data_IF_594362449758
#
_entry.id   IF_594362449758
#
_cell.length_a   1.000
_cell.length_b   1.000
_cell.length_c   1.000
_cell.angle_alpha   90.00
_cell.angle_beta   90.00
_cell.angle_gamma   90.00
#
_symmetry.space_group_name_H-M   'P 1'
#
loop_
_entity.id
_entity.type
_entity.pdbx_description
1 polymer ?
#
# COMPACT_ATOMS: atom_id res chain seq x y z
N UNK A 1 -8.40 -4.95 7.19
CA UNK A 1 -8.77 -5.45 5.52
C UNK A 1 -9.06 -6.67 5.73
N UNK A 2 -10.13 -6.47 5.23
CA UNK A 2 -11.37 -7.81 4.95
C UNK A 2 -11.18 -8.50 3.67
N UNK A 3 -11.66 -9.91 3.61
CA UNK A 3 -11.35 -10.81 2.28
C UNK A 3 -11.66 -10.13 1.15
N UNK A 4 -12.88 -9.49 0.92
CA UNK A 4 -13.10 -8.82 -0.27
C UNK A 4 -11.85 -7.84 -0.60
N UNK A 5 -11.15 -6.80 0.59
CA UNK A 5 -9.89 -5.91 -0.02
C UNK A 5 -8.90 -6.64 -0.37
N UNK A 6 -8.86 -7.92 0.83
CA UNK A 6 -7.88 -8.45 -0.12
C UNK A 6 -7.46 -9.02 -1.46
N UNK A 7 -8.36 -9.39 -1.92
CA UNK A 7 -9.16 -10.32 -3.12
C UNK A 7 -8.58 -8.89 -4.54
N UNK A 8 -9.26 -7.50 -4.24
CA UNK A 8 -8.70 -6.59 -4.63
C UNK A 8 -7.57 -5.85 -4.79
N UNK A 9 -6.90 -5.72 -3.62
CA UNK A 9 -5.86 -5.01 -3.22
C UNK A 9 -4.25 -6.13 -3.63
N UNK A 10 -4.53 -7.45 -3.25
CA UNK A 10 -3.20 -8.59 -3.59
C UNK A 10 -2.65 -8.52 -4.46
N UNK A 11 -3.21 -8.42 -5.67
CA UNK A 11 -3.10 -9.17 -7.03
C UNK A 11 -2.30 -7.69 -6.94
N UNK A 12 -2.53 -6.12 -6.89
CA UNK A 12 -2.00 -4.70 -7.07
C UNK A 12 -0.59 -4.62 -6.15
N UNK A 13 -0.38 -5.35 -4.92
CA UNK A 13 0.34 -5.44 -4.24
C UNK A 13 1.54 -5.95 -4.75
N UNK A 14 1.65 -6.83 -5.45
CA UNK A 14 1.72 -8.36 -6.33
C UNK A 14 2.82 -7.73 -7.16
N UNK A 15 1.83 -6.88 -8.27
CA UNK A 15 2.25 -5.92 -9.52
C UNK A 15 2.98 -5.01 -8.91
N UNK A 16 3.10 -4.04 -8.05
CA UNK A 16 3.59 -3.11 -7.85
C UNK A 16 5.08 -3.34 -7.32
N UNK A 17 5.02 -4.43 -6.69
CA UNK A 17 6.76 -5.03 -6.30
C UNK A 17 7.14 -5.82 -7.11
N UNK A 18 6.52 -6.17 -8.66
CA UNK A 18 6.86 -7.02 -9.05
C UNK A 18 7.66 -6.04 -10.23
N UNK A 19 7.38 -4.98 -10.90
CA UNK A 19 7.44 -3.96 -11.50
C UNK A 19 8.86 -3.16 -11.18
N UNK A 20 9.44 -3.42 -9.94
CA UNK A 20 10.88 -3.10 -9.32
C UNK A 20 11.44 -3.31 -8.09
N UNK A 21 12.11 -4.56 -8.97
CA UNK A 21 13.45 -5.27 -8.09
C UNK A 21 14.40 -4.81 -7.37
N UNK A 22 14.56 -3.45 -7.81
CA UNK A 22 15.68 -2.97 -6.93
C UNK A 22 14.80 -1.82 -6.11
N UNK A 23 13.72 -1.50 -6.25
CA UNK A 23 13.06 -0.55 -5.13
C UNK A 23 12.69 -1.46 -3.90
N UNK A 24 12.51 -2.77 -4.23
CA UNK A 24 11.73 -3.99 -3.42
C UNK A 24 13.22 -4.58 -2.61
N UNK A 25 14.58 -4.49 -3.41
CA UNK A 25 15.89 -5.00 -2.43
C UNK A 25 16.24 -3.73 -1.57
N UNK A 26 16.01 -2.54 -2.13
CA UNK A 26 16.24 -1.88 -1.00
C UNK A 26 15.11 -1.42 -0.03
N UNK A 27 14.19 -1.48 0.04
CA UNK A 27 12.94 -1.41 1.04
C UNK A 27 13.06 -2.64 2.17
N UNK A 28 13.26 -4.43 1.29
CA UNK A 28 13.67 -4.97 2.02
C UNK A 28 15.29 -4.73 3.50
N UNK A 29 15.79 -3.73 3.07
CA UNK A 29 17.15 -3.91 3.16
C UNK A 29 17.25 -2.54 4.37
N UNK A 30 16.11 -1.43 4.04
CA UNK A 30 15.85 -0.54 5.43
C UNK A 30 14.74 -1.33 6.43
N UNK A 31 13.70 -1.99 5.77
CA UNK A 31 13.36 -2.32 7.00
C UNK A 31 13.62 -3.73 7.94
N UNK A 32 15.05 -4.05 7.67
CA UNK A 32 15.53 -5.16 8.50
C UNK A 32 17.16 -4.21 8.84
N UNK A 33 17.80 -3.55 8.12
CA UNK A 33 18.93 -2.59 9.21
C UNK A 33 18.44 -1.30 9.22
N UNK A 34 17.23 -0.39 8.82
CA UNK A 34 17.14 1.08 9.34
C UNK A 34 17.48 1.76 7.91
N UNK A 35 16.87 2.37 7.56
CA UNK A 35 17.73 3.85 6.86
C UNK A 35 18.82 3.67 6.89
N UNK A 36 19.48 3.80 5.46
CA UNK A 36 21.29 4.28 5.92
C UNK A 36 21.32 5.94 7.12
N UNK A 37 20.11 6.53 6.37
CA UNK A 37 19.90 7.99 7.27
C UNK A 37 19.12 8.06 7.96
N UNK A 38 19.05 8.35 9.46
CA UNK A 38 18.46 8.36 10.83
C UNK A 38 17.01 8.70 10.72
N UNK A 39 16.28 9.16 9.63
CA UNK A 39 14.72 9.33 9.86
C UNK A 39 14.08 8.35 9.78
N UNK A 40 13.42 7.96 11.66
CA UNK A 40 12.65 7.28 12.23
C UNK A 40 11.93 8.48 11.59
N UNK A 41 10.32 7.69 11.38
CA UNK A 41 10.01 6.57 11.43
C UNK A 41 9.96 6.02 9.66
N UNK A 42 10.56 6.92 8.73
CA UNK A 42 9.75 6.74 7.34
C UNK A 42 11.05 5.83 6.66
N UNK A 43 10.53 4.95 5.80
CA UNK A 43 11.54 4.25 4.79
C UNK A 43 11.70 5.40 3.53
N UNK A 44 12.97 5.39 3.14
CA UNK A 44 12.69 6.11 1.73
C UNK A 44 12.53 5.58 0.55
N UNK A 45 12.52 4.15 0.51
CA UNK A 45 11.94 3.54 -0.24
C UNK A 45 10.70 3.65 -0.45
N UNK A 46 9.66 3.38 0.68
CA UNK A 46 8.58 3.46 0.89
C UNK A 46 7.68 4.45 0.23
N UNK A 47 8.51 5.78 0.00
CA UNK A 47 7.96 7.30 -0.25
C UNK A 47 7.75 6.40 -1.52
N UNK A 48 8.69 6.12 -2.40
CA UNK A 48 8.64 5.99 -3.73
C UNK A 48 7.52 5.02 -3.87
N UNK A 49 6.69 4.19 -3.47
CA UNK A 49 5.61 3.28 -3.47
C UNK A 49 4.39 3.94 -3.19
N UNK A 50 4.52 5.31 -2.36
CA UNK A 50 3.11 6.38 -2.20
C UNK A 50 2.65 6.58 -3.69
N UNK A 51 3.48 7.69 -4.36
CA UNK A 51 3.28 8.32 -5.82
C UNK A 51 2.82 6.97 -6.30
N UNK A 52 2.87 6.01 -6.89
CA UNK A 52 3.11 4.75 -7.59
C UNK A 52 1.63 3.91 -7.15
N UNK A 53 1.66 3.59 -6.06
CA UNK A 53 0.78 3.09 -5.95
C UNK A 53 -1.20 4.36 -5.90
N UNK A 54 -0.60 5.99 -5.31
CA UNK A 54 -2.15 6.40 -5.49
C UNK A 54 -2.21 6.44 -6.96
N UNK A 55 -1.29 6.68 -8.10
CA UNK A 55 -1.65 6.55 -9.26
C UNK A 55 -2.11 5.07 -9.63
N UNK A 56 -1.82 4.05 -8.95
CA UNK A 56 -2.32 2.39 -9.80
C UNK A 56 -3.79 2.75 -9.28
N UNK A 57 -4.13 2.88 -7.83
CA UNK A 57 -5.96 2.99 -7.39
C UNK A 57 -6.81 4.08 -8.18
N UNK A 58 -6.15 5.05 -8.44
CA UNK A 58 -7.14 6.06 -8.92
C UNK A 58 -7.09 5.79 -10.32
N UNK A 59 -6.04 4.78 -10.94
CA UNK A 59 -6.08 4.28 -12.40
C UNK A 59 -6.95 2.85 -12.45
N UNK A 60 -7.48 2.92 -11.45
CA UNK A 60 -8.46 1.45 -11.40
C UNK A 60 -10.15 1.84 -12.46
N UNK A 61 -10.52 0.77 -12.76
CA UNK A 61 -11.77 1.37 -13.52
C UNK A 61 -12.67 1.05 -12.27
N UNK A 62 -14.09 2.18 -12.43
CA UNK A 62 -15.14 3.07 -11.91
C UNK A 62 -15.54 1.54 -11.07
N UNK A 63 -16.03 0.65 -11.81
CA UNK A 63 -16.41 -0.32 -10.78
C UNK A 63 -15.65 -1.12 -9.75
N UNK A 64 -14.44 -0.96 -9.81
CA UNK A 64 -13.42 -1.62 -8.95
C UNK A 64 -13.55 -0.46 -7.66
N UNK A 65 -13.22 1.01 -8.11
CA UNK A 65 -13.37 1.83 -7.39
C UNK A 65 -14.71 1.72 -6.25
N UNK A 66 -15.77 2.37 -6.39
CA UNK A 66 -16.81 1.69 -6.34
C UNK A 66 -17.12 1.24 -5.19
N UNK A 67 -16.59 -0.18 -5.79
CA UNK A 67 -16.53 -1.76 -4.39
C UNK A 67 -15.67 -1.24 -3.51
N UNK A 68 -14.06 -0.84 -3.89
CA UNK A 68 -13.49 -0.14 -2.27
C UNK A 68 -13.95 1.11 -1.48
N UNK A 69 -14.98 1.67 -2.02
CA UNK A 69 -16.00 2.97 -1.39
C UNK A 69 -16.73 2.22 -0.40
N UNK A 70 -17.31 1.22 -1.20
CA UNK A 70 -18.21 0.98 -0.29
C UNK A 70 -17.91 0.07 0.57
N UNK A 71 -16.93 -1.15 0.27
CA UNK A 71 -15.99 -1.49 1.23
C UNK A 71 -15.50 -0.94 2.36
N UNK A 72 -14.75 0.15 2.59
CA UNK A 72 -14.44 1.21 3.04
C UNK A 72 -15.93 1.45 3.99
N UNK A 73 -16.83 1.74 3.73
CA UNK A 73 -18.39 2.21 4.16
C UNK A 73 -18.62 1.30 4.89
N UNK A 74 -18.79 0.38 4.71
CA UNK A 74 -19.52 -1.09 5.13
C UNK A 74 -18.63 -1.27 6.67
N UNK A 75 -17.48 -1.29 6.62
CA UNK A 75 -16.51 -1.40 7.40
C UNK A 75 -16.56 -0.87 8.79
N UNK A 76 -16.88 -1.09 10.35
CA UNK A 76 -16.64 -0.03 10.99
C UNK A 76 -15.10 0.12 11.47
N UNK A 77 -14.37 1.01 11.12
CA UNK A 77 -12.94 1.95 10.79
C UNK A 77 -13.14 3.04 12.15
N UNK A 78 -11.54 3.63 12.48
CA UNK A 78 -11.16 4.10 13.41
C UNK A 78 -11.92 5.58 12.82
N UNK A 79 -11.12 5.77 11.49
CA UNK A 79 -11.14 6.79 10.76
C UNK A 79 -12.44 7.03 9.86
N UNK A 80 -13.64 7.71 10.02
CA UNK A 80 -14.44 8.11 9.04
C UNK A 80 -14.34 9.11 7.79
N UNK A 81 -14.23 8.71 6.60
CA UNK A 81 -13.98 9.50 5.81
C UNK A 81 -15.20 9.56 4.48
N UNK A 82 -15.40 10.92 4.29
CA UNK A 82 -16.75 11.33 3.61
C UNK A 82 -16.20 11.28 1.95
N UNK A 83 -15.21 11.68 1.31
CA UNK A 83 -15.37 11.95 0.18
C UNK A 83 -14.93 10.45 -0.38
N UNK A 84 -15.02 9.82 -1.43
CA UNK A 84 -14.62 8.91 -2.65
C UNK A 84 -13.19 8.71 -2.33
N UNK A 85 -12.65 10.00 -2.94
CA UNK A 85 -11.34 10.26 -2.93
C UNK A 85 -10.48 10.34 -2.01
N UNK A 86 -10.65 10.11 -1.13
CA UNK A 86 -10.26 10.31 0.54
C UNK A 86 -10.06 9.27 1.07
N UNK A 87 -11.20 8.10 0.83
CA UNK A 87 -11.27 7.04 0.63
C UNK A 87 -10.12 5.79 -0.19
N UNK A 88 -10.30 6.19 -1.01
CA UNK A 88 -9.22 5.89 -2.57
C UNK A 88 -7.68 6.28 -1.88
N UNK A 89 -7.53 7.11 -2.09
CA UNK A 89 -6.17 7.78 -1.25
C UNK A 89 -5.57 7.06 0.45
N UNK A 90 -6.60 6.60 0.80
CA UNK A 90 -6.38 6.21 2.20
C UNK A 90 -6.20 4.43 1.46
N UNK A 91 -7.23 4.17 0.73
CA UNK A 91 -6.32 2.61 0.57
C UNK A 91 -4.98 2.43 0.02
N UNK A 92 -3.69 3.60 -1.04
CA UNK A 92 -3.27 3.74 -1.32
C UNK A 92 -2.03 3.56 -0.46
N UNK A 93 -2.52 3.93 0.81
CA UNK A 93 -1.59 4.31 2.46
C UNK A 93 -1.88 3.05 2.87
N UNK A 94 -2.98 1.97 2.85
CA UNK A 94 -3.18 0.84 3.29
C UNK A 94 -2.06 -0.43 2.34
N UNK A 95 -1.95 -0.12 1.07
CA UNK A 95 -1.19 -0.77 0.31
C UNK A 95 -0.23 -0.98 0.63
N UNK A 96 0.57 0.52 0.58
CA UNK A 96 1.88 1.04 0.71
C UNK A 96 2.35 -0.46 2.07
N UNK A 97 1.54 0.40 3.40
CA UNK A 97 2.06 -0.25 4.83
C UNK A 97 1.70 -1.62 4.12
N UNK A 98 0.99 -2.52 3.63
CA UNK A 98 0.94 -4.23 3.01
C UNK A 98 2.36 -4.55 2.22
N UNK A 99 2.99 -3.44 1.55
CA UNK A 99 4.14 -3.96 0.66
C UNK A 99 5.12 -3.21 2.06
N UNK A 100 5.53 -2.40 2.72
CA UNK A 100 6.07 -2.82 3.76
C UNK A 100 6.27 -4.04 4.91
N UNK A 101 5.41 -4.43 5.18
CA UNK A 101 5.12 -5.34 6.09
C UNK A 101 5.40 -6.50 5.30
N UNK A 102 5.30 -7.06 3.68
CA UNK A 102 6.13 -8.12 3.18
C UNK A 102 7.43 -7.67 2.95
N UNK A 103 7.70 -6.60 3.19
CA UNK A 103 9.12 -6.40 2.80
C UNK A 103 10.20 -6.79 4.15
N UNK A 104 9.37 -6.68 5.42
CA UNK A 104 10.10 -6.26 6.51
C UNK A 104 10.16 -8.07 6.55
N UNK A 105 8.62 -9.29 6.48
CA UNK A 105 8.78 -10.46 6.78
C UNK A 105 9.80 -11.21 5.54
N UNK A 106 10.47 -10.68 4.51
CA UNK A 106 10.75 -11.57 3.70
C UNK A 106 12.37 -11.27 3.67
N UNK A 107 12.63 -10.08 4.48
CA UNK A 107 13.95 -10.15 4.79
C UNK A 107 14.59 -10.10 6.15
N UNK A 108 13.25 -11.11 6.79
CA UNK A 108 13.58 -11.99 7.83
C UNK A 108 14.16 -13.61 7.39
N UNK A 109 14.38 -14.08 6.24
CA UNK A 109 13.90 -15.09 4.92
C UNK A 109 15.69 -14.94 4.52
#
# INVERSE_FOLDING_TARGET
>A
MNIDEKNILFPLIKEIRENDRELWKQLKYETQQGPEFNEYPYYAAAFDYVDRTKKIINGLDEITKKRLVKLWQEEKRVISLDKDEDILDRYAVIVVNEIIRRARVAGNR
#
